data_IF_186221054172
#
_entry.id   IF_186221054172
#
_cell.length_a   1.000
_cell.length_b   1.000
_cell.length_c   1.000
_cell.angle_alpha   90.00
_cell.angle_beta   90.00
_cell.angle_gamma   90.00
#
_symmetry.space_group_name_H-M   'P 1'
#
loop_
_entity.id
_entity.type
_entity.pdbx_description
1 polymer ?
#
# COMPACT_ATOMS: atom_id res chain seq x y z
N UNK A 1 -13.04 -19.26 32.02
CA UNK A 1 -13.09 -18.10 32.00
C UNK A 1 -11.41 -18.17 30.68
N UNK A 2 -12.77 -17.09 29.79
CA UNK A 2 -11.40 -17.20 28.44
C UNK A 2 -10.38 -15.82 28.71
N UNK A 3 -9.06 -16.46 28.80
CA UNK A 3 -8.05 -15.75 28.79
C UNK A 3 -8.10 -14.40 27.84
N UNK A 4 -8.16 -13.01 27.67
CA UNK A 4 -8.51 -11.83 26.53
C UNK A 4 -6.56 -11.44 26.39
N UNK A 5 -6.08 -12.11 25.23
CA UNK A 5 -5.08 -11.50 24.32
C UNK A 5 -3.53 -11.98 25.20
N UNK A 6 -3.14 -12.64 24.80
CA UNK A 6 -1.39 -12.72 24.51
C UNK A 6 -1.13 -13.81 25.70
N UNK A 7 -1.62 -14.77 25.15
CA UNK A 7 -0.13 -16.15 26.18
C UNK A 7 0.80 -16.33 25.70
N UNK A 8 1.36 -15.47 26.05
CA UNK A 8 3.36 -15.60 25.98
C UNK A 8 3.36 -16.98 27.16
N UNK A 9 4.09 -17.79 26.64
CA UNK A 9 4.30 -19.00 27.55
C UNK A 9 3.59 -19.89 28.54
N UNK A 10 2.03 -19.40 28.44
CA UNK A 10 1.25 -20.25 28.99
C UNK A 10 0.64 -19.67 30.59
N UNK A 11 1.39 -18.18 30.68
CA UNK A 11 0.93 -17.00 31.49
C UNK A 11 0.27 -16.09 31.03
N UNK A 12 -1.06 -15.26 31.98
CA UNK A 12 -1.52 -14.49 31.45
C UNK A 12 -0.60 -13.37 32.51
N UNK A 13 0.01 -12.50 31.46
CA UNK A 13 0.49 -11.30 31.57
C UNK A 13 -0.07 -10.31 32.01
N UNK A 14 0.00 -9.17 32.61
CA UNK A 14 -0.77 -8.06 32.31
C UNK A 14 0.47 -6.86 31.37
N UNK A 15 0.95 -7.11 30.58
CA UNK A 15 2.04 -6.70 29.56
C UNK A 15 1.10 -6.36 28.66
N UNK A 16 1.56 -5.03 27.75
CA UNK A 16 1.20 -4.40 26.53
C UNK A 16 0.87 -5.29 25.55
N UNK A 17 -0.70 -5.60 25.47
CA UNK A 17 -1.48 -6.32 25.12
C UNK A 17 -1.49 -5.94 22.96
N UNK A 18 -1.65 -7.32 22.24
CA UNK A 18 -1.96 -6.51 20.86
C UNK A 18 -3.41 -7.37 20.35
N UNK A 19 -4.58 -6.63 20.89
CA UNK A 19 -6.18 -6.83 20.94
C UNK A 19 -6.55 -7.65 19.61
N UNK A 20 -6.03 -6.13 18.47
CA UNK A 20 -6.32 -6.40 17.17
C UNK A 20 -5.76 -7.26 16.35
N UNK A 21 -4.39 -7.83 16.38
CA UNK A 21 -3.45 -8.58 16.02
C UNK A 21 -2.27 -8.07 15.07
N UNK A 22 -2.62 -7.16 14.44
CA UNK A 22 -1.91 -6.34 13.41
C UNK A 22 -0.07 -6.25 14.11
N UNK A 23 0.33 -6.86 15.14
CA UNK A 23 1.85 -7.08 15.34
C UNK A 23 2.39 -6.06 16.21
N UNK A 24 1.71 -4.52 16.46
CA UNK A 24 1.66 -3.71 17.22
C UNK A 24 0.86 -4.01 18.18
N UNK A 25 1.17 -3.12 19.71
CA UNK A 25 0.26 -3.59 21.17
C UNK A 25 -0.04 -2.25 21.52
N UNK A 26 -0.64 -2.19 22.49
CA UNK A 26 -1.29 -1.28 23.54
C UNK A 26 0.36 0.20 23.86
N UNK A 27 1.57 -0.21 24.00
CA UNK A 27 2.60 0.71 24.08
C UNK A 27 2.65 1.51 22.67
N UNK A 28 2.64 1.01 22.10
CA UNK A 28 3.04 2.08 20.65
C UNK A 28 1.69 2.02 19.74
N UNK A 29 0.90 1.23 19.16
CA UNK A 29 -0.47 1.23 19.30
C UNK A 29 -1.35 2.42 19.98
N UNK A 30 -1.91 3.60 18.78
CA UNK A 30 -3.04 4.60 19.20
C UNK A 30 -4.40 4.05 19.13
N UNK A 31 -4.68 2.80 18.94
CA UNK A 31 -5.83 2.33 18.83
C UNK A 31 -5.44 0.44 18.54
N UNK A 32 -5.21 0.15 19.61
CA UNK A 32 -5.33 -1.28 20.04
C UNK A 32 -6.68 -2.63 19.21
N UNK A 33 -7.84 -1.71 19.47
CA UNK A 33 -8.35 -2.18 18.82
C UNK A 33 -9.19 -2.33 16.93
N UNK A 34 -8.19 -1.85 16.19
CA UNK A 34 -8.41 -1.57 14.95
C UNK A 34 -7.00 -1.31 14.19
N UNK A 35 -7.12 -2.86 13.60
CA UNK A 35 -5.75 -3.62 12.99
C UNK A 35 -5.42 -2.57 11.59
N UNK A 36 -6.01 -1.86 11.58
CA UNK A 36 -5.80 -0.76 10.37
C UNK A 36 -4.82 0.86 10.66
N UNK A 37 -5.15 0.95 11.80
CA UNK A 37 -4.44 2.09 12.79
C UNK A 37 -3.10 1.30 13.88
N UNK A 38 -1.89 1.63 13.56
CA UNK A 38 -0.51 0.98 13.85
C UNK A 38 0.40 1.94 13.39
N UNK A 39 1.17 2.14 13.99
CA UNK A 39 2.93 3.01 13.50
C UNK A 39 3.71 2.50 12.60
N UNK A 40 3.14 3.19 11.44
CA UNK A 40 3.65 3.20 9.80
C UNK A 40 2.53 2.67 9.27
N UNK A 41 1.16 2.76 9.54
CA UNK A 41 0.02 2.53 8.59
C UNK A 41 0.00 3.65 7.29
N UNK A 42 -0.78 3.42 6.50
CA UNK A 42 -1.00 4.74 5.41
C UNK A 42 -2.20 5.67 5.75
N UNK A 43 -1.82 6.62 5.95
CA UNK A 43 -2.88 8.07 6.43
C UNK A 43 -4.31 7.98 5.49
N UNK A 44 -5.13 8.59 6.00
CA UNK A 44 -6.20 8.89 5.34
C UNK A 44 -6.26 10.60 5.23
N UNK A 45 -5.77 11.18 4.85
CA UNK A 45 -5.66 12.48 4.70
C UNK A 45 -6.86 13.57 5.32
N UNK A 46 -6.81 14.32 6.27
CA UNK A 46 -7.29 15.38 6.74
C UNK A 46 -8.94 14.44 6.77
N UNK A 47 -9.41 12.92 7.58
CA UNK A 47 -10.37 12.25 7.64
C UNK A 47 -10.20 12.69 9.20
N UNK A 48 -9.24 13.20 10.07
CA UNK A 48 -9.43 13.68 11.71
C UNK A 48 -9.17 12.21 12.14
N UNK A 49 -8.49 10.93 11.63
CA UNK A 49 -8.10 9.56 12.33
C UNK A 49 -6.14 9.85 11.74
N UNK A 50 -5.47 9.59 13.04
CA UNK A 50 -4.37 9.36 12.52
C UNK A 50 -4.09 7.91 12.85
N UNK A 51 -3.92 7.21 11.31
CA UNK A 51 -3.89 5.87 11.31
C UNK A 51 -2.34 5.07 11.09
N UNK A 52 -1.47 6.21 11.05
CA UNK A 52 0.22 6.02 10.95
C UNK A 52 1.07 6.12 12.77
N UNK A 53 -0.34 6.42 13.73
CA UNK A 53 0.09 6.91 14.88
C UNK A 53 1.28 7.72 15.26
N UNK A 54 1.67 8.46 14.20
CA UNK A 54 2.77 10.01 14.39
C UNK A 54 2.54 10.66 15.45
N UNK A 55 1.03 11.54 15.66
CA UNK A 55 0.44 12.13 16.26
C UNK A 55 -0.25 13.26 15.09
N UNK A 56 0.21 13.03 14.16
CA UNK A 56 -0.94 14.36 12.74
C UNK A 56 -1.71 13.20 12.00
N UNK A 57 -2.93 14.26 11.27
CA UNK A 57 -3.28 13.99 10.94
C UNK A 57 -2.86 14.75 9.00
N UNK A 58 -2.33 14.24 7.66
CA UNK A 58 -1.67 14.92 6.69
C UNK A 58 -2.70 15.22 6.21
N UNK A 59 -2.29 16.66 5.57
CA UNK A 59 -3.20 17.62 4.55
C UNK A 59 -3.33 16.45 3.23
N UNK A 60 -4.35 16.89 2.08
CA UNK A 60 -4.45 16.39 0.94
C UNK A 60 -4.11 16.61 -0.12
N UNK A 61 -2.88 17.98 -0.03
CA UNK A 61 -2.30 18.68 -0.32
C UNK A 61 -0.98 17.49 -1.75
N UNK A 62 -1.13 16.07 -1.71
CA UNK A 62 -0.86 15.63 -2.59
C UNK A 62 0.78 15.40 -2.74
N UNK A 63 1.17 15.68 -1.45
CA UNK A 63 2.85 15.42 -0.95
C UNK A 63 2.07 13.90 -0.05
N UNK A 64 2.75 12.77 -0.83
CA UNK A 64 2.87 11.27 0.04
C UNK A 64 3.32 11.90 1.38
N UNK A 65 3.60 11.37 2.66
CA UNK A 65 3.70 11.39 3.81
C UNK A 65 5.18 10.27 3.59
N UNK A 66 5.57 10.06 2.08
CA UNK A 66 6.58 9.23 2.18
C UNK A 66 7.95 10.47 2.49
N UNK A 67 8.27 10.86 3.99
CA UNK A 67 9.01 11.73 4.62
C UNK A 67 10.28 12.52 3.29
N UNK A 68 10.37 13.82 3.41
CA UNK A 68 11.45 13.72 3.42
C UNK A 68 11.37 15.20 4.86
N UNK A 69 12.21 14.75 5.98
CA UNK A 69 12.20 15.31 6.81
C UNK A 69 12.98 16.82 6.46
N UNK A 70 11.40 17.68 5.98
CA UNK A 70 11.62 19.19 5.51
C UNK A 70 11.01 20.36 6.03
N UNK A 71 11.18 20.79 7.01
CA UNK A 71 10.44 22.06 7.61
C UNK A 71 11.07 23.29 7.09
N UNK A 72 10.43 23.97 6.00
CA UNK A 72 10.85 24.71 5.79
C UNK A 72 9.76 26.41 4.92
N UNK A 73 8.80 26.80 5.78
CA UNK A 73 8.04 27.72 4.83
C UNK A 73 8.60 28.92 4.34
N UNK A 74 9.91 29.09 3.88
CA UNK A 74 10.75 30.20 3.31
C UNK A 74 11.09 29.89 2.34
N UNK A 75 10.83 28.92 1.45
CA UNK A 75 10.84 28.87 -0.29
C UNK A 75 9.81 29.70 -1.14
N UNK A 76 10.03 31.00 -1.27
CA UNK A 76 9.40 31.90 -2.25
C UNK A 76 10.12 31.74 -3.32
N UNK A 77 10.23 30.30 -4.15
CA UNK A 77 10.41 30.56 -5.83
C UNK A 77 11.49 29.34 -6.12
N UNK A 78 10.40 28.51 -7.19
CA UNK A 78 10.74 27.78 -7.72
C UNK A 78 10.41 28.47 -9.32
N UNK A 79 9.97 29.77 -9.28
CA UNK A 79 9.65 29.82 -10.84
C UNK A 79 11.36 29.96 -11.88
N UNK A 80 11.17 28.53 -12.64
CA UNK A 80 11.73 29.43 -13.49
C UNK A 80 13.24 28.10 -13.44
N UNK A 81 13.37 26.78 -14.41
CA UNK A 81 14.47 26.21 -14.02
C UNK A 81 14.49 24.75 -15.67
N UNK A 82 13.92 24.66 -16.12
CA UNK A 82 14.24 23.72 -17.36
C UNK A 82 15.49 22.85 -17.18
N UNK A 83 15.13 21.52 -16.82
CA UNK A 83 16.36 20.96 -16.15
C UNK A 83 16.05 19.08 -16.30
N UNK A 84 15.48 18.79 -17.68
CA UNK A 84 15.71 17.22 -17.86
C UNK A 84 15.17 16.13 -16.83
N UNK A 85 13.82 16.26 -17.20
CA UNK A 85 13.32 14.52 -17.23
C UNK A 85 13.78 13.76 -17.86
N UNK A 86 14.85 13.40 -18.38
CA UNK A 86 15.74 12.66 -19.13
C UNK A 86 14.88 11.32 -18.89
N UNK A 87 13.44 10.84 -19.00
CA UNK A 87 12.69 9.94 -19.49
C UNK A 87 13.61 9.18 -20.34
N UNK A 88 14.02 8.07 -19.77
CA UNK A 88 14.50 6.94 -21.07
C UNK A 88 13.65 6.07 -21.78
N UNK A 89 13.46 7.07 -23.21
CA UNK A 89 12.55 6.88 -23.83
C UNK A 89 13.32 5.18 -24.52
N UNK A 90 12.11 4.12 -24.20
CA UNK A 90 12.59 3.03 -24.65
C UNK A 90 12.30 3.37 -26.28
N UNK A 91 13.07 3.38 -27.21
CA UNK A 91 13.21 3.11 -28.70
C UNK A 91 12.21 1.99 -28.68
N UNK A 92 11.17 2.04 -29.43
CA UNK A 92 10.62 0.90 -30.21
C UNK A 92 10.33 1.30 -31.49
N UNK A 93 11.04 1.49 -32.50
CA UNK A 93 11.09 1.47 -33.97
C UNK A 93 10.01 0.82 -34.62
N UNK A 94 9.05 1.21 -35.11
CA UNK A 94 9.69 0.58 -36.92
C UNK A 94 8.11 -0.45 -37.77
N UNK A 95 7.19 0.30 -37.88
CA UNK A 95 5.69 -0.56 -38.52
C UNK A 95 6.64 -1.92 -39.61
N UNK A 96 6.04 -2.66 -40.02
CA UNK A 96 5.63 -2.93 -41.13
C UNK A 96 6.00 -4.58 -41.90
N UNK A 97 4.62 -4.92 -42.01
CA UNK A 97 4.05 -5.96 -43.21
C UNK A 97 2.82 -6.54 -42.47
N UNK A 98 2.16 -6.40 -43.53
CA UNK A 98 0.75 -7.04 -43.77
C UNK A 98 1.04 -8.61 -44.06
N UNK A 99 0.01 -9.54 -43.42
CA UNK A 99 0.55 -11.21 -44.48
C UNK A 99 -1.23 -11.49 -43.89
N UNK A 100 -2.50 -11.25 -44.76
CA UNK A 100 -3.56 -12.05 -44.48
C UNK A 100 -3.30 -13.36 -45.13
N UNK A 101 -4.16 -14.39 -44.46
CA UNK A 101 -3.77 -15.79 -45.31
C UNK A 101 -4.96 -16.57 -44.30
N UNK A 102 -5.65 -17.73 -44.70
CA UNK A 102 -7.81 -17.26 -44.10
C UNK A 102 -7.54 -18.96 -43.23
N UNK A 103 -9.26 -18.58 -42.58
CA UNK A 103 -9.84 -19.79 -42.56
C UNK A 103 -9.45 -20.95 -42.77
N UNK A 104 -9.25 -21.84 -42.08
CA UNK A 104 -9.99 -23.84 -42.42
C UNK A 104 -9.89 -24.60 -41.18
N UNK A 105 -10.73 -24.71 -40.48
CA UNK A 105 -11.31 -26.36 -40.27
C UNK A 105 -10.65 -26.76 -38.84
N UNK A 106 -11.55 -27.53 -38.24
CA UNK A 106 -12.72 -28.16 -37.93
C UNK A 106 -12.90 -28.50 -36.46
N UNK A 107 -13.93 -29.22 -36.00
CA UNK A 107 -14.60 -29.41 -34.88
C UNK A 107 -14.00 -30.55 -35.07
N UNK A 108 -14.36 -31.32 -33.34
CA UNK A 108 -14.29 -32.70 -32.54
C UNK A 108 -13.08 -33.57 -32.02
N UNK A 109 -13.56 -32.75 -30.64
CA UNK A 109 -13.09 -34.04 -29.07
C UNK A 109 -14.05 -32.81 -28.64
N UNK A 110 -15.77 -33.23 -28.60
CA UNK A 110 -16.45 -33.52 -27.47
C UNK A 110 -16.03 -34.78 -26.19
N UNK A 111 -16.33 -34.55 -25.64
CA UNK A 111 -16.91 -35.99 -24.15
C UNK A 111 -16.00 -36.44 -23.55
N UNK A 112 -14.36 -36.03 -23.09
CA UNK A 112 -13.97 -37.22 -22.58
C UNK A 112 -13.55 -36.74 -21.03
N UNK A 113 -13.42 -35.37 -20.02
CA UNK A 113 -13.08 -35.24 -18.84
C UNK A 113 -13.71 -34.61 -18.19
N UNK A 114 -14.78 -35.10 -18.06
CA UNK A 114 -15.90 -35.12 -17.23
C UNK A 114 -16.46 -36.49 -16.49
N UNK A 115 -16.00 -36.93 -15.55
CA UNK A 115 -15.87 -37.91 -14.91
C UNK A 115 -14.93 -39.08 -14.87
N UNK A 116 -13.36 -38.42 -14.19
CA UNK A 116 -12.84 -39.57 -13.01
C UNK A 116 -12.97 -38.38 -11.58
#
# INVERSE_FOLDING_TARGET
ETCPASCVDGACVDGPVDADGDGHNTSVDCNDDDPLIFPGAEDVCEDGVDQDCDGVDPRCDGRTPTMPTDPDPTDPGVDGGAGGHATGGCAAGGSGAASALPFVLALLWSTRRRRR
#
